data_IF_604276096026
#
_entry.id   IF_604276096026
#
_cell.length_a   1.000
_cell.length_b   1.000
_cell.length_c   1.000
_cell.angle_alpha   90.00
_cell.angle_beta   90.00
_cell.angle_gamma   90.00
#
_symmetry.space_group_name_H-M   'P 1'
#
loop_
_entity.id
_entity.type
_entity.pdbx_description
1 polymer ?
#
# COMPACT_ATOMS: atom_id res chain seq x y z
N UNK A 1 35.32 42.91 29.68
CA UNK A 1 34.92 41.63 28.94
C UNK A 1 35.48 40.67 28.08
N UNK A 2 36.16 39.75 28.17
CA UNK A 2 37.19 39.04 27.86
C UNK A 2 36.75 37.96 26.27
N UNK A 3 37.54 38.66 25.06
CA UNK A 3 37.45 38.03 23.42
C UNK A 3 38.46 36.79 24.10
N UNK A 4 37.88 35.49 23.19
CA UNK A 4 38.75 34.63 22.86
C UNK A 4 38.94 34.18 21.97
N UNK A 5 39.91 34.19 20.67
CA UNK A 5 39.77 33.58 19.13
C UNK A 5 40.01 31.94 19.43
N UNK A 6 39.80 30.79 18.79
CA UNK A 6 40.32 30.14 18.55
C UNK A 6 40.46 29.73 16.89
N UNK A 7 42.23 29.68 16.35
CA UNK A 7 42.42 29.27 15.03
C UNK A 7 43.64 28.44 15.03
N UNK A 8 43.74 27.72 14.25
CA UNK A 8 45.32 26.63 13.97
C UNK A 8 44.47 24.93 14.75
N UNK A 9 44.76 24.29 14.18
CA UNK A 9 46.17 23.67 13.41
C UNK A 9 45.49 22.42 12.42
N UNK A 10 46.42 22.79 10.95
CA UNK A 10 46.61 21.76 9.98
C UNK A 10 47.53 20.94 10.33
N UNK A 11 47.76 19.46 10.23
CA UNK A 11 48.85 18.72 9.49
C UNK A 11 48.34 17.25 9.44
N UNK A 12 48.88 16.62 8.61
CA UNK A 12 49.18 15.05 8.78
C UNK A 12 48.52 14.16 7.65
N UNK A 13 48.73 14.14 6.37
CA UNK A 13 48.77 13.19 4.95
C UNK A 13 49.88 12.06 5.28
N UNK A 14 49.22 11.41 5.33
CA UNK A 14 50.17 10.03 4.82
C UNK A 14 49.28 8.90 4.83
N UNK A 15 49.24 9.07 3.03
CA UNK A 15 48.61 7.49 2.28
C UNK A 15 49.61 6.31 2.45
N UNK A 16 48.67 5.10 2.35
CA UNK A 16 49.18 3.93 2.36
C UNK A 16 48.29 3.68 1.33
N UNK A 17 49.10 3.07 -0.05
CA UNK A 17 48.38 2.03 -0.74
C UNK A 17 48.52 0.89 -0.75
N UNK A 18 47.13 0.13 -0.63
CA UNK A 18 46.87 -1.62 -0.60
C UNK A 18 45.54 -1.79 -0.99
N UNK A 19 45.02 -0.85 -2.16
CA UNK A 19 43.67 -1.37 -2.58
C UNK A 19 43.27 -1.33 -3.98
N UNK A 20 44.43 -1.49 -4.65
CA UNK A 20 44.63 -1.49 -6.27
C UNK A 20 44.35 -2.86 -6.86
N UNK A 21 45.48 -3.87 -6.13
CA UNK A 21 45.33 -5.11 -6.61
C UNK A 21 43.96 -6.10 -6.25
N UNK A 22 43.25 -6.05 -5.41
CA UNK A 22 42.04 -6.63 -5.18
C UNK A 22 40.81 -5.97 -6.21
N UNK A 23 41.07 -5.05 -6.42
CA UNK A 23 39.65 -4.86 -7.27
C UNK A 23 39.92 -5.17 -8.73
N UNK A 24 41.33 -5.25 -9.54
CA UNK A 24 41.41 -5.87 -10.94
C UNK A 24 41.27 -7.22 -10.99
N UNK A 25 41.21 -8.14 -9.89
CA UNK A 25 40.76 -9.64 -9.99
C UNK A 25 39.67 -10.02 -9.63
N UNK A 26 38.64 -8.84 -8.82
CA UNK A 26 37.42 -8.58 -8.67
C UNK A 26 36.97 -8.55 -10.65
N UNK A 27 37.01 -7.82 -10.95
CA UNK A 27 36.68 -7.35 -12.06
C UNK A 27 37.05 -8.39 -13.34
N UNK A 28 38.08 -9.15 -13.37
CA UNK A 28 38.47 -10.22 -14.67
C UNK A 28 37.38 -11.68 -13.92
N UNK A 29 37.12 -11.45 -12.88
CA UNK A 29 36.37 -13.03 -12.67
C UNK A 29 34.86 -12.80 -13.04
N UNK A 30 34.50 -11.18 -12.83
CA UNK A 30 33.15 -10.83 -13.05
C UNK A 30 32.85 -11.07 -14.65
N UNK A 31 33.78 -10.51 -15.85
CA UNK A 31 33.43 -10.83 -16.76
C UNK A 31 33.78 -12.37 -17.23
N UNK A 32 34.09 -13.07 -16.87
CA UNK A 32 34.78 -14.33 -17.28
C UNK A 32 33.63 -14.88 -17.01
N UNK A 33 32.31 -14.71 -16.01
CA UNK A 33 31.63 -15.33 -15.81
C UNK A 33 30.35 -15.22 -16.53
N UNK A 34 29.96 -13.37 -17.18
CA UNK A 34 29.46 -13.03 -17.95
C UNK A 34 29.37 -13.75 -19.41
N UNK A 35 30.64 -14.03 -19.76
CA UNK A 35 30.77 -14.46 -21.19
C UNK A 35 30.63 -16.21 -21.11
N UNK A 36 30.37 -16.89 -20.06
CA UNK A 36 30.31 -18.47 -20.22
C UNK A 36 28.83 -18.70 -19.64
N UNK A 37 27.86 -17.58 -19.90
CA UNK A 37 26.48 -17.82 -19.39
C UNK A 37 25.60 -17.41 -20.67
N UNK A 38 26.23 -17.31 -21.89
CA UNK A 38 25.35 -16.50 -22.98
C UNK A 38 24.87 -17.42 -24.51
N UNK A 39 25.37 -18.59 -24.22
CA UNK A 39 25.19 -19.84 -25.72
C UNK A 39 23.40 -20.22 -25.36
N UNK A 40 22.55 -20.46 -24.49
CA UNK A 40 21.43 -21.03 -24.19
C UNK A 40 20.47 -19.90 -24.48
N UNK A 41 19.86 -19.77 -25.68
CA UNK A 41 18.23 -19.37 -26.19
C UNK A 41 17.86 -19.17 -26.90
N UNK A 42 18.30 -20.02 -28.02
CA UNK A 42 17.95 -19.68 -29.69
C UNK A 42 16.41 -20.95 -29.52
N UNK A 43 15.32 -20.45 -30.26
CA UNK A 43 14.25 -21.25 -31.07
C UNK A 43 13.48 -21.84 -30.12
N UNK A 44 11.85 -21.48 -30.08
CA UNK A 44 11.12 -22.22 -30.39
C UNK A 44 9.94 -21.37 -30.93
N UNK A 45 9.75 -21.05 -32.37
CA UNK A 45 8.69 -20.59 -33.47
C UNK A 45 7.63 -21.50 -33.19
N UNK A 46 6.34 -21.09 -32.92
CA UNK A 46 5.41 -22.11 -32.83
C UNK A 46 3.57 -21.20 -33.60
N UNK A 47 3.52 -21.29 -34.87
CA UNK A 47 2.56 -21.07 -35.82
C UNK A 47 1.39 -21.78 -35.35
N UNK A 48 0.47 -21.08 -34.48
CA UNK A 48 -1.18 -22.23 -34.71
C UNK A 48 -2.42 -21.07 -35.66
N UNK A 49 -3.13 -21.74 -36.23
CA UNK A 49 -3.97 -21.12 -37.09
C UNK A 49 -4.76 -20.12 -36.52
N UNK A 50 -5.47 -19.37 -37.56
CA UNK A 50 -6.46 -18.32 -38.44
C UNK A 50 -7.92 -19.14 -37.65
N UNK A 51 -8.96 -18.59 -37.16
CA UNK A 51 -10.50 -19.13 -37.14
C UNK A 51 -11.42 -17.97 -37.85
N UNK A 52 -12.35 -18.53 -38.83
CA UNK A 52 -12.75 -17.53 -38.92
C UNK A 52 -14.28 -17.10 -38.27
N UNK A 53 -13.97 -15.56 -39.02
CA UNK A 53 -15.42 -14.16 -38.71
C UNK A 53 -16.91 -15.11 -39.32
N UNK A 54 -17.82 -14.88 -38.42
CA UNK A 54 -19.12 -14.83 -38.95
C UNK A 54 -20.25 -13.68 -38.46
N UNK A 55 -21.14 -13.05 -39.19
CA UNK A 55 -21.69 -11.89 -38.93
C UNK A 55 -22.89 -11.94 -38.76
N UNK A 56 -23.44 -11.19 -37.76
CA UNK A 56 -24.72 -11.13 -37.47
C UNK A 56 -26.06 -11.51 -37.96
N UNK A 57 -27.20 -10.91 -37.37
CA UNK A 57 -27.58 -9.93 -37.06
C UNK A 57 -28.76 -9.84 -36.08
N UNK A 58 -29.41 -8.55 -35.83
CA UNK A 58 -30.59 -8.20 -34.97
C UNK A 58 -31.17 -7.62 -33.93
N UNK A 59 -31.40 -6.65 -34.17
CA UNK A 59 -32.07 -5.54 -33.01
C UNK A 59 -33.34 -6.19 -32.41
N UNK A 60 -33.34 -5.73 -31.05
CA UNK A 60 -34.76 -6.00 -30.25
C UNK A 60 -35.07 -5.24 -28.86
N UNK A 61 -36.16 -4.22 -28.60
CA UNK A 61 -36.15 -3.72 -27.73
C UNK A 61 -36.26 -3.30 -25.66
N UNK A 62 -35.91 -2.66 -25.25
CA UNK A 62 -35.95 -2.57 -23.89
C UNK A 62 -37.08 -3.34 -23.23
N UNK A 63 -37.42 -3.39 -21.67
CA UNK A 63 -38.09 -4.12 -20.63
C UNK A 63 -36.89 -3.29 -19.47
N UNK A 64 -37.51 -2.53 -18.43
CA UNK A 64 -36.97 -2.07 -17.87
C UNK A 64 -38.19 -2.36 -15.92
N UNK A 65 -37.99 -3.23 -15.35
CA UNK A 65 -39.08 -2.96 -14.44
C UNK A 65 -38.60 -2.61 -13.13
N UNK A 66 -39.62 -1.30 -13.44
CA UNK A 66 -39.41 -0.53 -11.87
C UNK A 66 -39.45 -1.46 -10.33
N UNK A 67 -38.83 -1.18 -9.39
CA UNK A 67 -38.94 -1.65 -8.00
C UNK A 67 -39.09 -0.44 -7.40
N UNK A 68 -40.54 -0.45 -6.96
CA UNK A 68 -41.31 0.03 -6.16
C UNK A 68 -40.97 -0.29 -4.74
N UNK A 69 -40.88 0.45 -3.88
CA UNK A 69 -41.27 0.52 -2.32
C UNK A 69 -41.14 -0.74 -1.90
N UNK A 70 -40.12 -0.94 -0.81
CA UNK A 70 -40.18 -1.66 0.46
C UNK A 70 -40.39 -0.67 2.01
N UNK A 71 -41.51 -0.73 2.30
CA UNK A 71 -41.34 0.40 3.90
C UNK A 71 -41.28 -0.75 4.50
N UNK A 72 -39.91 -0.06 5.73
CA UNK A 72 -39.48 -0.42 6.94
C UNK A 72 -40.04 -0.36 7.92
N UNK A 73 -41.10 -1.29 8.42
CA UNK A 73 -41.72 -1.37 9.96
C UNK A 73 -41.53 -1.68 10.31
N UNK A 74 -41.44 -1.75 11.63
CA UNK A 74 -40.98 -2.37 13.03
C UNK A 74 -42.59 -3.02 12.97
N UNK A 75 -41.63 -4.42 14.20
CA UNK A 75 -42.30 -4.78 15.15
C UNK A 75 -41.49 -6.13 15.67
N UNK A 76 -41.26 -6.31 17.14
CA UNK A 76 -40.34 -6.73 17.93
C UNK A 76 -40.78 -8.59 18.07
N UNK A 77 -40.23 -9.84 18.32
CA UNK A 77 -40.64 -10.84 18.94
C UNK A 77 -41.20 -12.02 18.61
N UNK A 78 -40.45 -12.91 17.75
CA UNK A 78 -40.76 -14.63 18.44
C UNK A 78 -39.62 -15.28 17.22
N UNK A 79 -39.58 -16.35 18.37
CA UNK A 79 -37.90 -17.12 18.29
C UNK A 79 -38.09 -18.14 17.69
N UNK A 80 -38.10 -18.56 16.33
CA UNK A 80 -38.32 -19.70 15.07
C UNK A 80 -37.40 -19.36 14.17
N UNK A 81 -36.09 -19.23 13.77
CA UNK A 81 -35.33 -19.02 12.80
C UNK A 81 -33.97 -18.78 13.14
N UNK A 82 -32.85 -19.38 14.07
CA UNK A 82 -31.69 -19.27 14.52
C UNK A 82 -31.18 -21.33 14.14
N UNK A 83 -31.43 -21.99 12.60
CA UNK A 83 -30.70 -22.76 12.50
C UNK A 83 -29.91 -22.33 10.97
N UNK A 84 -29.44 -21.33 10.34
CA UNK A 84 -28.86 -20.90 9.25
C UNK A 84 -27.78 -20.30 9.48
N UNK A 85 -27.29 -19.94 10.58
CA UNK A 85 -26.21 -18.65 10.82
C UNK A 85 -25.74 -19.34 11.88
N UNK A 86 -25.51 -20.33 12.20
CA UNK A 86 -24.53 -20.42 13.79
C UNK A 86 -24.16 -22.02 13.90
N UNK A 87 -23.67 -22.11 12.53
CA UNK A 87 -23.06 -23.71 13.13
C UNK A 87 -21.65 -23.58 11.95
N UNK A 88 -20.66 -22.55 12.20
CA UNK A 88 -20.08 -22.20 11.75
C UNK A 88 -18.69 -21.19 12.64
N UNK A 89 -18.70 -21.50 14.04
CA UNK A 89 -17.82 -21.20 14.50
C UNK A 89 -17.27 -22.08 16.09
N UNK A 90 -16.79 -23.21 15.93
CA UNK A 90 -15.66 -23.32 16.18
C UNK A 90 -14.13 -23.54 15.75
N UNK A 91 -13.63 -22.63 15.96
CA UNK A 91 -12.78 -22.86 14.73
C UNK A 91 -11.52 -21.30 14.03
N UNK A 92 -11.93 -20.36 14.87
CA UNK A 92 -11.30 -18.97 13.75
C UNK A 92 -9.74 -18.53 14.51
N UNK A 93 -9.12 -19.50 15.11
CA UNK A 93 -7.93 -19.25 15.55
C UNK A 93 -7.18 -21.12 14.41
N UNK A 94 -7.51 -21.87 14.38
CA UNK A 94 -6.78 -22.85 13.59
C UNK A 94 -6.47 -22.52 12.00
N UNK A 95 -7.84 -21.83 11.59
CA UNK A 95 -7.91 -21.39 10.18
C UNK A 95 -7.41 -19.86 9.78
N UNK A 96 -6.22 -19.72 10.06
CA UNK A 96 -5.39 -18.57 9.58
C UNK A 96 -5.22 -19.45 8.29
N UNK A 97 -5.69 -19.99 7.61
CA UNK A 97 -5.68 -20.27 5.98
C UNK A 97 -5.11 -19.09 5.49
N UNK A 98 -3.79 -18.63 5.07
CA UNK A 98 -3.57 -18.01 4.01
C UNK A 98 -5.26 -17.39 3.19
N UNK A 99 -4.58 -16.02 2.80
CA UNK A 99 -6.19 -15.10 2.49
C UNK A 99 -6.42 -15.22 1.52
N UNK A 100 -7.83 -15.42 1.12
CA UNK A 100 -8.45 -16.42 -0.13
C UNK A 100 -7.68 -15.84 -1.18
N UNK A 101 -7.15 -14.12 -1.50
CA UNK A 101 -6.50 -13.26 -2.16
C UNK A 101 -4.82 -13.72 -2.44
N UNK A 102 -4.22 -14.36 -1.37
CA UNK A 102 -2.75 -15.00 -1.64
C UNK A 102 -2.79 -16.34 -2.10
N UNK A 103 -2.00 -15.56 -3.13
CA UNK A 103 -1.53 -16.74 -4.16
C UNK A 103 -1.45 -17.94 -3.39
N UNK A 104 -1.62 -19.19 -3.78
CA UNK A 104 -1.33 -20.36 -3.51
C UNK A 104 -0.15 -20.89 -4.37
N UNK A 105 1.00 -20.16 -4.71
CA UNK A 105 1.71 -20.55 -5.39
C UNK A 105 3.01 -21.06 -4.27
N UNK A 106 3.30 -22.80 -4.28
CA UNK A 106 3.83 -23.29 -3.69
C UNK A 106 5.33 -23.03 -4.80
N UNK A 107 6.18 -21.96 -4.76
CA UNK A 107 6.95 -21.51 -5.61
C UNK A 107 8.38 -22.53 -4.49
N UNK A 108 8.50 -23.96 -4.62
CA UNK A 108 9.71 -24.54 -4.26
C UNK A 108 10.71 -23.46 -4.06
N UNK A 109 11.15 -22.84 -2.70
CA UNK A 109 12.63 -21.77 -2.71
C UNK A 109 14.08 -22.25 -3.06
N UNK A 110 13.58 -23.50 -3.24
CA UNK A 110 15.23 -24.55 -2.91
C UNK A 110 15.55 -24.39 -4.84
N UNK A 111 15.04 -24.01 -5.93
CA UNK A 111 15.60 -24.21 -7.25
C UNK A 111 16.37 -23.02 -7.42
N UNK A 112 16.47 -21.79 -6.82
CA UNK A 112 17.34 -20.48 -6.28
C UNK A 112 18.17 -20.59 -5.31
N UNK A 113 19.53 -20.60 -5.74
CA UNK A 113 20.76 -20.83 -4.88
C UNK A 113 20.52 -19.23 -4.10
N UNK A 114 20.63 -18.85 -4.71
CA UNK A 114 20.59 -16.79 -4.30
C UNK A 114 19.54 -16.83 -3.27
N UNK A 115 18.03 -16.85 -3.85
CA UNK A 115 17.25 -16.67 -2.65
C UNK A 115 17.18 -17.95 -1.77
N UNK A 116 17.65 -18.88 -1.82
CA UNK A 116 17.75 -19.93 -0.35
C UNK A 116 18.67 -19.48 0.62
N UNK A 117 19.64 -18.57 0.16
CA UNK A 117 20.81 -18.00 0.90
C UNK A 117 20.67 -16.93 1.15
N UNK A 118 20.14 -16.05 0.51
CA UNK A 118 19.15 -15.35 1.36
C UNK A 118 18.42 -14.91 2.52
N UNK A 119 17.41 -16.55 2.42
CA UNK A 119 16.25 -16.27 3.23
C UNK A 119 17.20 -17.51 4.39
N UNK A 120 18.08 -18.14 3.88
CA UNK A 120 18.85 -18.70 5.58
C UNK A 120 19.24 -17.36 6.24
N UNK A 121 19.81 -16.31 5.42
CA UNK A 121 20.85 -15.32 6.43
C UNK A 121 19.47 -14.22 6.75
N UNK A 122 18.53 -14.12 6.51
CA UNK A 122 16.91 -13.62 7.24
C UNK A 122 16.63 -14.30 8.25
N UNK A 123 16.36 -15.76 8.01
CA UNK A 123 16.19 -16.38 9.59
C UNK A 123 17.24 -16.44 10.55
N UNK A 124 18.59 -16.53 9.67
CA UNK A 124 19.64 -16.47 11.22
C UNK A 124 19.87 -14.83 11.78
N UNK A 125 19.15 -14.28 11.08
CA UNK A 125 19.64 -12.78 11.68
C UNK A 125 18.57 -12.55 12.77
N UNK A 126 17.51 -13.01 13.17
CA UNK A 126 16.47 -12.95 14.24
C UNK A 126 17.40 -13.30 15.91
N UNK A 127 18.27 -13.89 15.82
CA UNK A 127 18.59 -14.60 16.81
C UNK A 127 19.99 -13.13 17.54
N UNK A 128 20.72 -12.84 16.44
CA UNK A 128 21.97 -11.48 17.35
C UNK A 128 22.09 -10.73 16.32
N UNK A 129 21.26 -10.82 15.20
CA UNK A 129 22.05 -9.59 14.07
C UNK A 129 21.26 -9.15 13.11
N UNK A 130 19.82 -8.59 13.92
CA UNK A 130 18.66 -8.16 13.23
C UNK A 130 19.00 -7.35 11.77
N UNK A 131 20.03 -5.99 12.19
CA UNK A 131 20.32 -5.22 10.91
C UNK A 131 21.42 -5.67 9.91
N UNK A 132 22.00 -6.88 9.88
CA UNK A 132 22.93 -7.50 9.15
C UNK A 132 21.89 -8.30 8.03
N UNK A 133 20.73 -8.81 8.28
CA UNK A 133 19.86 -9.70 7.23
C UNK A 133 19.08 -8.86 6.28
N UNK A 134 18.52 -7.47 6.94
CA UNK A 134 17.96 -6.51 6.60
C UNK A 134 18.79 -5.83 5.93
N UNK A 135 20.23 -5.40 5.93
CA UNK A 135 21.42 -5.02 4.94
C UNK A 135 21.67 -5.82 3.89
N UNK A 136 21.46 -7.07 3.93
CA UNK A 136 21.79 -8.17 2.90
C UNK A 136 20.78 -7.88 2.08
N UNK A 137 19.58 -7.96 2.47
CA UNK A 137 18.49 -7.32 1.64
C UNK A 137 18.26 -6.70 0.57
N UNK A 138 18.77 -5.22 1.62
CA UNK A 138 18.57 -4.30 0.40
C UNK A 138 20.18 -4.17 -0.80
N UNK A 139 20.74 -4.45 0.31
CA UNK A 139 22.09 -4.97 -0.90
C UNK A 139 21.92 -5.70 -2.27
N UNK A 140 20.66 -6.93 -2.06
CA UNK A 140 20.51 -8.15 -2.86
C UNK A 140 19.23 -6.82 -3.68
N UNK A 141 18.57 -6.36 -3.05
CA UNK A 141 17.51 -5.54 -3.81
C UNK A 141 17.81 -4.74 -5.14
N UNK A 142 18.65 -4.12 -4.20
CA UNK A 142 19.87 -3.08 -5.63
C UNK A 142 20.28 -3.79 -6.37
N UNK A 143 21.03 -4.67 -6.37
CA UNK A 143 21.44 -5.40 -7.23
C UNK A 143 20.40 -6.33 -8.25
N UNK A 144 19.49 -6.44 -7.81
CA UNK A 144 18.42 -6.98 -8.58
C UNK A 144 17.18 -5.96 -9.35
N UNK A 145 17.19 -4.71 -8.54
CA UNK A 145 16.94 -3.78 -9.89
C UNK A 145 14.65 -3.89 -9.73
N UNK A 146 14.54 -3.65 -11.12
CA UNK A 146 13.08 -3.87 -11.37
C UNK A 146 12.74 -5.23 -11.17
N UNK A 147 13.67 -6.56 -11.40
CA UNK A 147 13.43 -7.94 -11.45
C UNK A 147 12.91 -8.10 -9.74
N UNK A 148 13.61 -7.70 -9.09
CA UNK A 148 13.02 -7.74 -7.57
C UNK A 148 11.99 -7.92 -7.51
N UNK A 149 10.60 -7.30 -7.95
CA UNK A 149 9.34 -6.85 -7.39
C UNK A 149 9.07 -9.03 -7.09
N UNK A 150 8.77 -9.62 -8.17
CA UNK A 150 8.25 -10.63 -8.62
C UNK A 150 9.05 -11.62 -7.30
N UNK A 151 10.14 -11.71 -7.45
CA UNK A 151 10.96 -12.41 -6.09
C UNK A 151 10.50 -12.46 -5.03
N UNK A 152 10.55 -11.07 -4.55
CA UNK A 152 10.23 -10.68 -2.93
C UNK A 152 8.11 -10.80 -2.67
N UNK A 153 7.59 -10.52 -3.24
CA UNK A 153 5.74 -10.90 -3.64
C UNK A 153 6.08 -12.17 -3.61
N UNK A 154 6.56 -13.33 -4.75
CA UNK A 154 5.80 -14.63 -5.07
C UNK A 154 6.50 -15.36 -4.23
N UNK A 155 7.86 -15.04 -3.35
CA UNK A 155 8.91 -16.04 -3.18
C UNK A 155 9.48 -15.56 -1.80
N UNK A 156 9.95 -14.69 -1.61
CA UNK A 156 10.67 -14.44 -0.43
C UNK A 156 9.42 -13.66 0.59
N UNK A 157 8.71 -13.57 0.32
CA UNK A 157 7.74 -12.80 1.87
C UNK A 157 6.71 -13.57 2.13
N UNK A 158 6.17 -14.74 1.46
CA UNK A 158 5.42 -15.88 1.48
C UNK A 158 6.16 -16.35 2.67
N UNK A 159 7.55 -17.30 1.98
CA UNK A 159 8.21 -18.27 2.78
C UNK A 159 9.14 -17.18 4.61
N UNK A 160 8.89 -16.20 4.52
CA UNK A 160 9.19 -15.62 5.35
C UNK A 160 7.71 -15.56 6.00
N UNK A 161 6.97 -15.49 5.99
CA UNK A 161 5.66 -15.37 6.63
C UNK A 161 5.22 -16.73 6.77
N UNK A 162 5.33 -17.80 6.33
CA UNK A 162 5.17 -19.65 6.35
C UNK A 162 6.28 -19.67 7.30
N UNK A 163 7.44 -19.05 7.72
CA UNK A 163 7.96 -19.43 8.72
C UNK A 163 7.68 -18.80 10.16
N UNK A 164 6.55 -18.12 10.07
CA UNK A 164 6.10 -17.36 11.32
C UNK A 164 7.48 -16.13 11.61
N UNK A 165 8.27 -16.01 10.67
CA UNK A 165 8.92 -14.79 10.97
C UNK A 165 9.07 -13.24 10.37
N UNK A 166 7.48 -12.96 11.24
CA UNK A 166 6.82 -11.29 11.09
C UNK A 166 7.49 -10.40 11.25
N UNK A 167 8.54 -10.38 12.36
CA UNK A 167 9.76 -9.36 12.62
C UNK A 167 10.38 -8.86 11.09
N UNK A 168 10.68 -10.36 10.40
CA UNK A 168 11.81 -9.74 9.33
C UNK A 168 10.72 -9.39 8.12
N UNK A 169 9.35 -10.19 7.83
CA UNK A 169 8.26 -9.54 7.34
C UNK A 169 7.78 -7.89 7.05
N UNK A 170 7.67 -7.32 8.43
CA UNK A 170 7.87 -6.56 8.95
C UNK A 170 9.32 -5.51 8.68
N UNK A 171 9.93 -5.94 8.52
CA UNK A 171 11.38 -4.75 8.31
C UNK A 171 11.33 -5.24 6.97
N UNK A 172 11.43 -5.91 5.61
CA UNK A 172 11.39 -6.57 4.37
C UNK A 172 9.97 -5.14 3.72
N UNK A 173 9.05 -5.19 3.81
CA UNK A 173 7.85 -4.38 3.83
C UNK A 173 7.78 -3.38 3.66
N UNK A 174 8.88 -2.42 5.05
CA UNK A 174 8.89 -1.39 5.25
C UNK A 174 10.27 -1.24 4.01
N UNK A 175 11.44 -1.65 3.65
CA UNK A 175 11.71 -0.99 2.84
C UNK A 175 12.04 -1.02 1.43
N UNK A 176 10.77 -2.05 1.24
CA UNK A 176 10.15 -2.17 -0.23
C UNK A 176 9.36 -0.94 -0.66
N UNK A 177 8.63 -0.43 0.60
CA UNK A 177 7.87 0.62 0.61
C UNK A 177 8.74 2.10 0.06
N UNK A 178 9.83 2.54 0.97
CA UNK A 178 10.74 3.26 0.76
C UNK A 178 11.57 3.43 -0.63
N UNK A 179 11.53 1.95 -1.34
CA UNK A 179 12.77 1.72 -1.98
C UNK A 179 12.03 2.42 -3.47
N UNK A 180 10.28 1.98 -3.44
CA UNK A 180 9.29 2.87 -4.77
C UNK A 180 8.33 3.09 -4.10
N UNK A 181 7.98 4.18 -3.89
CA UNK A 181 6.88 4.68 -2.97
C UNK A 181 5.66 5.22 -4.20
N UNK A 182 6.38 5.35 -5.40
CA UNK A 182 6.00 6.08 -6.74
C UNK A 182 4.51 4.87 -7.08
N UNK A 183 4.93 3.54 -6.77
CA UNK A 183 4.48 2.82 -7.17
C UNK A 183 3.08 2.41 -6.58
N UNK A 184 1.64 2.82 -6.46
CA UNK A 184 0.30 2.64 -5.43
C UNK A 184 0.49 1.28 -5.34
N UNK A 185 0.08 0.18 -6.23
CA UNK A 185 0.16 -1.03 -5.81
C UNK A 185 0.68 -1.82 -4.87
N UNK A 186 1.72 -1.63 -5.64
CA UNK A 186 3.25 -2.25 -4.76
C UNK A 186 2.99 -1.50 -2.68
N UNK A 187 3.40 -0.35 -2.78
CA UNK A 187 3.18 -0.18 -1.34
C UNK A 187 1.92 -0.46 -0.79
N UNK A 188 0.48 -0.58 -1.15
CA UNK A 188 -0.91 -1.03 -0.88
C UNK A 188 -0.74 -2.33 -0.41
N UNK A 189 0.14 -3.46 -1.54
CA UNK A 189 0.13 -4.39 -1.09
C UNK A 189 1.65 -5.07 -0.60
N UNK A 190 2.28 -3.81 0.08
CA UNK A 190 3.78 -4.28 1.18
C UNK A 190 2.79 -3.79 2.36
N UNK A 191 2.34 -2.58 2.43
CA UNK A 191 1.02 -2.34 3.58
C UNK A 191 0.24 -3.39 4.26
N UNK A 192 -0.67 -4.14 3.08
CA UNK A 192 -1.58 -5.08 3.47
C UNK A 192 -0.61 -6.30 4.10
N UNK A 193 0.01 -7.01 3.52
CA UNK A 193 0.85 -7.93 4.08
C UNK A 193 1.46 -7.70 5.70
N UNK A 194 1.90 -6.22 5.67
CA UNK A 194 2.58 -5.86 7.23
C UNK A 194 1.59 -5.62 8.06
N UNK A 195 0.07 -5.45 7.94
CA UNK A 195 -1.12 -5.76 8.29
C UNK A 195 -1.08 -6.60 9.16
N UNK A 196 -1.24 -7.84 8.12
CA UNK A 196 -1.48 -8.51 8.40
C UNK A 196 -0.73 -9.54 9.17
N UNK A 197 0.71 -9.56 8.91
CA UNK A 197 1.77 -10.00 9.78
C UNK A 197 1.87 -9.38 11.34
N UNK A 198 1.15 -8.28 11.45
CA UNK A 198 1.03 -7.57 12.86
C UNK A 198 0.08 -8.19 13.71
N UNK A 199 -1.37 -8.63 12.84
CA UNK A 199 -2.18 -9.27 13.66
C UNK A 199 -1.85 -10.93 13.89
N UNK A 200 -1.27 -11.42 12.63
CA UNK A 200 -0.34 -12.80 13.06
C UNK A 200 0.91 -13.04 14.25
N UNK A 201 0.55 -12.00 14.38
CA UNK A 201 1.93 -11.56 15.60
C UNK A 201 1.56 -10.86 16.58
N UNK A 202 -0.03 -10.91 17.03
CA UNK A 202 -0.75 -10.38 17.89
C UNK A 202 -0.39 -9.19 18.92
N UNK A 203 -0.03 -7.98 17.67
CA UNK A 203 -0.38 -6.39 17.92
C UNK A 203 -0.58 -5.93 16.96
N UNK A 204 -2.06 -6.02 17.78
CA UNK A 204 -3.25 -5.44 16.93
C UNK A 204 -3.32 -4.01 16.57
N UNK A 205 -2.73 -3.24 18.07
CA UNK A 205 -2.69 -1.78 18.16
C UNK A 205 -1.59 -1.45 16.41
N UNK A 206 -0.87 -1.57 16.34
CA UNK A 206 0.35 -2.00 15.50
C UNK A 206 0.14 -2.07 14.25
N UNK A 207 -1.21 -3.16 14.43
CA UNK A 207 -2.44 -3.35 13.02
C UNK A 207 -3.01 -2.62 12.71
N UNK A 208 -3.24 -2.07 13.37
CA UNK A 208 -4.71 -0.98 13.18
C UNK A 208 -3.61 0.37 12.55
N UNK A 209 -2.51 0.65 13.48
CA UNK A 209 -1.84 1.92 12.77
C UNK A 209 -1.76 2.04 11.25
N UNK A 210 -0.86 0.52 11.22
CA UNK A 210 -0.74 -0.25 9.40
C UNK A 210 -2.18 0.34 8.64
N UNK A 211 -3.08 -0.44 8.89
CA UNK A 211 -4.69 -0.39 8.40
C UNK A 211 -5.02 1.43 8.07
N UNK A 212 -4.71 1.85 9.27
CA UNK A 212 -4.98 3.04 8.40
C UNK A 212 -4.36 4.44 7.64
N UNK A 213 -2.51 3.98 7.63
CA UNK A 213 -1.78 4.21 6.83
C UNK A 213 -2.42 3.50 5.37
N UNK A 214 -2.36 2.21 5.09
CA UNK A 214 -2.76 1.61 4.09
C UNK A 214 -4.28 2.05 3.84
N UNK A 215 -5.30 2.58 4.35
CA UNK A 215 -6.70 3.30 3.99
C UNK A 215 -6.10 4.50 3.24
N UNK A 216 -5.34 5.24 4.36
CA UNK A 216 -5.10 6.86 3.23
C UNK A 216 -4.18 6.48 2.01
N UNK A 217 -3.47 5.32 1.56
CA UNK A 217 -2.62 5.68 0.86
C UNK A 217 -3.24 4.22 -0.74
N UNK A 218 -4.63 3.47 0.09
CA UNK A 218 -5.01 2.39 -1.03
C UNK A 218 -5.74 3.17 -2.21
N UNK A 219 -6.24 2.39 -3.27
CA UNK A 219 -6.69 3.16 -4.51
C UNK A 219 -8.20 2.86 -4.14
N UNK A 220 -8.60 3.72 -4.23
CA UNK A 220 -10.49 3.98 -4.18
C UNK A 220 -11.27 2.82 -4.59
N UNK A 221 -10.66 2.03 -5.54
CA UNK A 221 -11.32 0.24 -5.88
C UNK A 221 -11.33 0.02 -4.46
N UNK A 222 -9.91 -0.27 -3.86
CA UNK A 222 -9.70 -2.01 -3.01
C UNK A 222 -10.09 -0.98 -1.27
N UNK A 223 -10.52 0.41 -1.53
CA UNK A 223 -11.51 0.99 0.16
C UNK A 223 -12.09 0.12 1.01
N UNK A 224 -12.96 -0.91 0.25
CA UNK A 224 -13.92 -1.12 1.02
C UNK A 224 -13.12 -2.38 1.90
N UNK A 225 -12.28 -2.95 1.00
CA UNK A 225 -11.56 -4.40 1.71
C UNK A 225 -10.58 -3.94 2.85
N UNK A 226 -9.98 -2.71 2.91
CA UNK A 226 -9.09 -2.07 3.65
C UNK A 226 -10.15 -1.46 4.96
N UNK A 227 -11.23 -0.61 4.45
CA UNK A 227 -12.40 -0.57 6.01
C UNK A 227 -12.41 -2.12 6.68
N UNK A 228 -12.95 -2.90 6.11
CA UNK A 228 -13.10 -4.29 6.82
C UNK A 228 -11.94 -4.82 7.68
N UNK A 229 -11.00 -4.41 6.69
CA UNK A 229 -9.19 -4.70 7.59
C UNK A 229 -9.29 -3.88 9.28
N UNK A 230 -9.64 -2.70 8.23
CA UNK A 230 -9.71 -1.75 10.17
C UNK A 230 -10.39 -2.16 10.72
N UNK A 231 -11.60 -3.01 10.85
CA UNK A 231 -12.69 -3.58 11.32
C UNK A 231 -11.95 -4.66 12.36
N UNK A 232 -11.41 -6.15 11.38
CA UNK A 232 -10.69 -6.80 12.19
C UNK A 232 -9.35 -6.31 12.69
N UNK A 233 -8.88 -5.55 12.79
CA UNK A 233 -7.47 -4.95 13.97
C UNK A 233 -8.43 -4.30 14.68
N UNK A 234 -9.89 -3.46 15.11
CA UNK A 234 -10.46 -2.84 16.19
C UNK A 234 -10.87 -4.12 17.09
N UNK A 235 -11.53 -5.43 16.09
CA UNK A 235 -12.01 -6.12 17.17
C UNK A 235 -10.91 -7.08 17.76
N UNK A 236 -9.54 -7.25 17.21
CA UNK A 236 -8.79 -7.87 17.46
C UNK A 236 -7.98 -6.73 18.50
N UNK A 237 -7.88 -5.93 18.80
CA UNK A 237 -7.02 -5.55 19.54
C UNK A 237 -7.96 -5.15 21.01
N UNK A 238 -7.14 -4.48 22.26
CA UNK A 238 -7.73 -4.02 23.50
C UNK A 238 -9.16 -3.26 23.52
N UNK A 239 -9.66 -2.45 22.41
CA UNK A 239 -10.98 -1.72 22.26
C UNK A 239 -11.87 -3.00 22.13
N UNK A 240 -12.08 -4.21 21.68
CA UNK A 240 -12.34 -5.10 22.24
C UNK A 240 -13.65 -5.62 20.79
N UNK A 241 -14.13 -6.79 20.86
CA UNK A 241 -15.02 -6.86 19.76
C UNK A 241 -16.33 -6.14 20.19
N UNK A 242 -16.18 -4.86 20.72
CA UNK A 242 -17.32 -4.07 21.15
C UNK A 242 -18.26 -3.60 19.21
N UNK A 243 -19.24 -2.93 19.56
CA UNK A 243 -20.35 -2.30 18.70
C UNK A 243 -19.48 -1.13 17.83
N UNK A 244 -18.55 -0.93 17.99
CA UNK A 244 -17.70 0.31 17.55
C UNK A 244 -16.99 -0.11 16.22
N UNK A 245 -16.50 -1.53 16.27
CA UNK A 245 -16.02 -2.12 14.96
C UNK A 245 -17.24 -2.02 13.38
N UNK A 246 -17.82 -2.55 14.28
CA UNK A 246 -18.92 -3.00 13.05
C UNK A 246 -19.76 -1.78 12.83
N UNK A 247 -19.93 -0.80 14.06
CA UNK A 247 -20.32 0.31 13.81
C UNK A 247 -19.52 1.28 12.56
N UNK A 248 -18.43 1.54 12.66
CA UNK A 248 -17.67 2.10 11.73
C UNK A 248 -17.64 1.45 10.46
N UNK A 249 -17.40 -0.07 10.42
CA UNK A 249 -17.06 -0.44 9.17
C UNK A 249 -19.18 0.09 8.18
N UNK A 250 -20.14 0.09 8.75
CA UNK A 250 -21.20 -0.03 8.72
C UNK A 250 -21.24 1.59 8.22
N UNK A 251 -21.02 2.54 8.98
CA UNK A 251 -20.90 4.03 8.54
C UNK A 251 -19.76 4.60 7.48
N UNK A 252 -18.74 3.83 7.19
CA UNK A 252 -17.84 3.86 6.02
C UNK A 252 -18.81 3.38 4.84
N UNK A 253 -19.41 2.14 4.67
CA UNK A 253 -19.79 1.71 3.55
C UNK A 253 -21.26 2.11 3.11
N UNK A 254 -21.84 3.00 4.46
CA UNK A 254 -23.48 3.94 4.37
C UNK A 254 -22.79 5.28 3.58
N UNK A 255 -21.63 5.38 3.70
CA UNK A 255 -20.85 6.60 3.06
C UNK A 255 -20.58 6.55 1.36
N UNK A 256 -20.31 5.71 1.15
CA UNK A 256 -20.32 5.19 -0.13
C UNK A 256 -20.92 5.32 -1.46
N UNK A 257 -22.49 5.20 -1.03
CA UNK A 257 -23.64 5.65 -1.26
C UNK A 257 -24.44 7.03 -1.68
N UNK A 258 -23.47 7.97 -0.67
CA UNK A 258 -23.98 9.57 -0.60
C UNK A 258 -24.49 10.09 -2.05
N UNK A 259 -25.16 10.15 -2.44
CA UNK A 259 -25.74 10.48 -3.84
C UNK A 259 -24.84 12.30 -4.08
N UNK A 260 -24.17 12.10 -5.30
CA UNK A 260 -23.11 13.55 -5.53
C UNK A 260 -23.92 14.49 -4.82
N UNK A 261 -23.35 15.62 -3.88
CA UNK A 261 -24.35 16.90 -3.59
C UNK A 261 -24.63 18.00 -5.09
N UNK A 262 -25.84 18.02 -5.85
CA UNK A 262 -26.03 18.72 -6.95
C UNK A 262 -25.69 19.63 -6.73
N UNK A 263 -25.56 20.62 -5.38
CA UNK A 263 -25.00 22.17 -5.15
C UNK A 263 -23.60 22.61 -5.15
N UNK A 264 -22.68 21.67 -4.75
CA UNK A 264 -21.35 21.83 -4.56
C UNK A 264 -20.36 21.01 -5.50
N UNK A 265 -19.81 21.43 -6.04
CA UNK A 265 -19.11 20.92 -6.74
C UNK A 265 -17.67 20.73 -6.00
N UNK A 266 -17.16 19.51 -5.95
CA UNK A 266 -15.76 19.55 -5.59
C UNK A 266 -14.55 19.96 -5.65
N UNK A 267 -14.70 20.58 -4.09
CA UNK A 267 -13.29 21.83 -4.59
C UNK A 267 -12.33 21.47 -5.32
N UNK A 268 -11.87 22.45 -6.44
CA UNK A 268 -10.38 22.20 -7.38
C UNK A 268 -9.48 21.84 -6.07
N UNK A 269 -8.06 21.34 -6.79
CA UNK A 269 -6.86 21.02 -6.18
C UNK A 269 -6.48 22.78 -5.24
N UNK A 270 -6.47 23.94 -5.88
CA UNK A 270 -6.54 24.97 -5.22
C UNK A 270 -7.08 25.36 -3.99
N UNK A 271 -8.23 25.47 -4.02
CA UNK A 271 -9.18 25.26 -3.07
C UNK A 271 -8.87 24.40 -1.88
N UNK A 272 -7.76 23.12 -1.70
CA UNK A 272 -7.36 22.37 -0.58
C UNK A 272 -6.44 23.55 0.10
N UNK A 273 -6.29 24.72 -0.15
CA UNK A 273 -5.30 25.58 0.62
C UNK A 273 -6.45 25.85 1.92
N UNK A 274 -7.48 25.73 1.46
CA UNK A 274 -8.88 26.48 2.51
C UNK A 274 -9.72 25.39 2.98
N UNK A 275 -8.70 24.32 2.75
CA UNK A 275 -9.81 23.40 2.89
C UNK A 275 -9.88 23.27 4.51
N UNK A 276 -11.24 24.00 5.21
CA UNK A 276 -12.09 22.72 6.33
C UNK A 276 -11.86 21.70 6.30
N UNK A 277 -11.77 20.71 6.64
CA UNK A 277 -12.82 19.46 7.24
C UNK A 277 -13.83 19.61 7.19
N UNK A 278 -14.58 19.30 6.93
CA UNK A 278 -16.39 19.61 6.79
C UNK A 278 -15.91 19.62 8.79
N UNK A 279 -16.85 20.20 9.22
CA UNK A 279 -17.37 21.02 9.99
C UNK A 279 -18.33 19.53 11.12
N UNK A 280 -18.25 18.28 11.01
CA UNK A 280 -19.31 17.30 11.53
C UNK A 280 -18.94 17.12 12.52
N UNK A 281 -19.68 17.99 12.81
CA UNK A 281 -20.05 17.91 14.60
C UNK A 281 -21.10 17.20 14.91
N UNK A 282 -21.38 16.26 14.26
CA UNK A 282 -22.09 15.12 14.29
C UNK A 282 -21.62 13.72 14.26
N UNK A 283 -19.77 13.63 14.20
CA UNK A 283 -19.00 12.56 14.50
C UNK A 283 -18.18 13.12 16.06
N UNK A 284 -19.41 13.45 16.98
CA UNK A 284 -18.92 13.28 18.48
C UNK A 284 -19.09 12.08 19.04
N UNK A 285 -19.16 10.70 18.55
CA UNK A 285 -18.84 10.03 18.95
C UNK A 285 -17.75 8.96 18.55
N UNK A 286 -16.99 9.79 17.38
CA UNK A 286 -16.26 9.62 16.77
C UNK A 286 -14.18 10.08 16.90
N UNK A 287 -14.71 10.01 18.41
CA UNK A 287 -13.58 10.71 18.86
C UNK A 287 -12.83 9.86 19.46
N UNK A 288 -12.96 8.52 19.43
CA UNK A 288 -12.43 6.85 19.90
C UNK A 288 -11.91 6.25 18.57
N UNK A 289 -11.99 6.51 17.38
CA UNK A 289 -10.79 6.38 15.89
C UNK A 289 -10.29 7.22 15.43
N UNK A 290 -10.82 8.47 15.48
CA UNK A 290 -9.88 9.64 15.43
C UNK A 290 -9.06 9.64 16.70
N UNK A 291 -8.97 9.43 17.91
CA UNK A 291 -7.74 9.20 18.62
C UNK A 291 -6.47 8.67 17.96
N UNK A 292 -7.42 7.42 17.84
CA UNK A 292 -6.36 6.36 17.00
C UNK A 292 -5.59 6.92 15.40
N UNK A 293 -6.68 7.38 14.92
CA UNK A 293 -5.65 8.60 13.71
C UNK A 293 -4.61 9.32 14.15
N UNK A 294 -4.90 9.99 15.35
CA UNK A 294 -3.90 11.06 16.06
C UNK A 294 -2.57 10.43 15.97
N UNK A 295 -2.75 9.35 16.49
CA UNK A 295 -1.65 8.52 17.10
C UNK A 295 -0.37 8.03 16.38
N UNK A 296 -0.45 8.33 15.01
CA UNK A 296 0.20 7.80 13.71
C UNK A 296 1.62 8.45 13.39
N UNK A 297 2.63 7.59 13.79
CA UNK A 297 3.77 8.23 14.32
C UNK A 297 4.87 8.16 12.78
N UNK A 298 5.02 10.02 12.28
CA UNK A 298 5.24 10.42 10.96
C UNK A 298 6.34 10.13 11.13
N UNK A 299 7.30 9.74 11.34
CA UNK A 299 8.72 9.62 11.06
C UNK A 299 9.17 9.05 10.26
N UNK A 300 8.90 7.43 9.74
CA UNK A 300 10.01 6.89 8.89
C UNK A 300 9.75 7.72 7.42
N UNK A 301 8.13 7.82 7.49
CA UNK A 301 8.01 8.10 6.06
C UNK A 301 7.76 10.11 6.02
N UNK A 302 7.72 10.76 6.87
CA UNK A 302 7.91 12.57 6.38
C UNK A 302 9.06 12.73 6.05
N UNK A 303 10.28 11.65 6.89
CA UNK A 303 11.86 12.54 6.53
C UNK A 303 12.16 12.01 5.29
N UNK A 304 11.67 10.59 4.57
CA UNK A 304 11.62 10.16 3.18
C UNK A 304 10.85 11.14 2.14
N UNK A 305 9.97 11.41 2.52
CA UNK A 305 9.03 12.41 1.84
C UNK A 305 10.05 14.10 1.36
N UNK A 306 10.58 14.29 2.61
CA UNK A 306 11.26 15.72 2.58
C UNK A 306 12.70 15.69 2.23
N UNK A 307 13.38 14.29 1.44
CA UNK A 307 14.11 14.00 0.85
C UNK A 307 14.29 13.88 -0.48
N UNK A 308 12.81 14.23 -1.39
CA UNK A 308 12.35 14.02 -2.52
C UNK A 308 12.27 15.17 -2.65
N UNK A 309 13.57 15.66 -3.57
CA UNK A 309 13.01 17.01 -4.21
C UNK A 309 12.61 17.97 -5.49
N UNK A 310 12.38 16.48 -6.70
CA UNK A 310 11.84 16.84 -8.19
C UNK A 310 10.93 16.92 -8.13
N UNK A 311 10.56 17.55 -8.93
CA UNK A 311 8.98 18.11 -9.53
C UNK A 311 8.67 17.55 -10.46
N UNK A 312 9.24 16.51 -10.98
CA UNK A 312 9.01 15.73 -12.37
C UNK A 312 7.77 14.67 -11.68
N UNK A 313 7.00 14.47 -12.76
CA UNK A 313 5.94 13.44 -12.36
C UNK A 313 5.79 12.24 -11.58
N UNK A 314 6.68 11.24 -11.30
CA UNK A 314 7.45 10.76 -10.58
C UNK A 314 7.92 10.56 -9.18
N UNK A 315 8.87 11.72 -9.00
CA UNK A 315 9.11 12.29 -8.23
C UNK A 315 8.05 12.65 -7.16
N UNK A 316 6.96 13.30 -7.64
CA UNK A 316 5.47 14.47 -7.03
C UNK A 316 4.83 12.93 -6.38
N UNK A 317 4.72 11.48 -6.99
CA UNK A 317 3.70 10.14 -6.86
C UNK A 317 4.63 9.63 -5.54
N UNK A 318 6.25 9.87 -5.64
CA UNK A 318 6.47 9.13 -4.44
C UNK A 318 6.52 10.16 -3.52
N UNK A 319 6.41 11.68 -3.49
CA UNK A 319 5.97 12.54 -2.37
C UNK A 319 5.09 12.59 -1.68
N UNK A 320 4.17 12.26 -2.59
CA UNK A 320 2.64 12.54 -2.65
C UNK A 320 2.17 10.91 -1.90
N UNK A 321 2.76 10.14 -1.79
CA UNK A 321 2.11 8.30 -1.47
C UNK A 321 2.91 8.75 0.05
N UNK A 322 4.45 9.25 0.26
CA UNK A 322 5.26 9.30 1.54
C UNK A 322 4.25 9.54 2.68
N UNK A 323 2.88 10.93 1.97
CA UNK A 323 3.22 12.16 2.55
C UNK A 323 1.77 11.68 3.10
N UNK A 324 1.38 10.51 2.34
CA UNK A 324 -0.29 10.10 2.65
C UNK A 324 0.32 9.12 4.08
N UNK A 325 1.45 8.45 4.16
CA UNK A 325 1.78 7.60 4.64
C UNK A 325 1.76 8.01 5.80
N UNK A 326 2.50 9.23 6.23
CA UNK A 326 3.26 9.64 6.96
C UNK A 326 1.47 10.78 7.75
N UNK A 327 0.95 10.34 7.13
CA UNK A 327 -0.75 11.03 7.58
C UNK A 327 -0.59 12.51 7.72
N UNK A 328 0.17 13.46 6.52
CA UNK A 328 0.45 14.86 6.17
C UNK A 328 -0.68 15.18 5.14
N UNK A 329 -1.63 14.51 5.17
CA UNK A 329 -3.10 14.73 4.36
C UNK A 329 -2.73 15.63 3.63
N UNK A 330 -2.63 16.95 4.35
CA UNK A 330 -2.63 18.74 3.70
C UNK A 330 -1.43 18.48 2.44
N UNK A 331 -0.52 18.12 3.26
CA UNK A 331 0.73 18.54 2.52
C UNK A 331 0.78 17.89 1.14
N UNK A 332 -0.07 16.40 1.14
CA UNK A 332 0.04 15.65 -0.13
C UNK A 332 -1.00 16.19 -0.77
N UNK A 333 -1.68 17.25 -0.29
CA UNK A 333 -3.01 17.46 -1.69
C UNK A 333 -2.42 17.96 -2.47
N UNK A 334 -1.31 19.20 -1.92
CA UNK A 334 -0.70 20.47 -2.92
C UNK A 334 0.07 19.68 -3.60
N UNK A 335 1.21 18.59 -3.00
CA UNK A 335 1.61 17.82 -4.12
C UNK A 335 0.95 16.89 -5.35
N UNK A 336 0.01 16.07 -4.68
CA UNK A 336 -1.05 15.85 -5.62
C UNK A 336 -1.77 16.84 -7.25
N UNK A 337 -2.03 18.00 -6.18
CA UNK A 337 -2.20 19.03 -7.14
C UNK A 337 -1.25 19.25 -7.84
N UNK A 338 -0.06 19.03 -7.89
CA UNK A 338 1.04 19.84 -8.75
C UNK A 338 1.54 18.22 -9.72
N UNK A 339 1.08 16.72 -9.72
CA UNK A 339 1.52 16.03 -9.91
C UNK A 339 0.53 16.18 -10.81
N UNK A 340 -0.22 16.07 -10.81
CA UNK A 340 -2.39 16.39 -11.74
C UNK A 340 -1.72 17.35 -12.76
N UNK A 341 -1.22 18.68 -12.58
CA UNK A 341 -0.54 19.48 -13.31
C UNK A 341 0.72 19.03 -14.42
N UNK A 342 1.32 18.53 -13.80
CA UNK A 342 2.54 18.00 -14.50
C UNK A 342 2.33 16.99 -15.66
N UNK A 343 0.93 15.86 -15.46
CA UNK A 343 0.56 14.98 -15.54
C UNK A 343 0.55 14.84 -17.69
N UNK A 344 1.77 13.70 -17.93
CA UNK A 344 1.51 13.66 -19.59
C UNK A 344 0.72 12.42 -19.34
N UNK A 345 -0.13 12.55 -20.50
CA UNK A 345 -0.75 11.36 -21.19
C UNK A 345 -2.29 11.17 -20.24
N UNK A 346 -2.83 10.39 -20.20
CA UNK A 346 -4.01 9.59 -19.27
C UNK A 346 -3.60 9.01 -18.46
N UNK A 347 -2.76 8.21 -19.04
CA UNK A 347 -2.23 7.44 -17.66
C UNK A 347 -1.79 8.36 -16.31
N UNK A 348 -1.00 8.89 -16.50
CA UNK A 348 -0.25 9.78 -15.64
C UNK A 348 -1.31 10.74 -15.21
N UNK A 349 -2.40 11.41 -15.54
CA UNK A 349 -3.48 11.89 -15.12
C UNK A 349 -4.74 11.49 -14.01
N UNK A 350 -5.16 10.03 -14.79
CA UNK A 350 -5.79 8.82 -14.07
C UNK A 350 -5.20 9.00 -12.55
N UNK A 351 -3.71 8.35 -12.43
CA UNK A 351 -2.83 8.34 -11.26
C UNK A 351 -2.97 9.39 -10.65
N UNK A 352 -2.86 10.85 -11.20
CA UNK A 352 -2.66 11.64 -10.09
C UNK A 352 -4.50 12.69 -10.14
N UNK A 353 -4.84 12.20 -10.23
CA UNK A 353 -6.55 11.89 -9.87
C UNK A 353 -6.97 11.52 -8.96
N UNK A 354 -6.37 9.97 -9.23
CA UNK A 354 -6.58 9.06 -7.98
C UNK A 354 -5.85 9.72 -6.67
N UNK A 355 -4.52 10.07 -6.76
CA UNK A 355 -3.74 10.50 -5.32
C UNK A 355 -4.62 12.05 -5.21
N UNK A 356 -5.82 12.73 -5.86
CA UNK A 356 -6.11 13.48 -5.43
C UNK A 356 -7.53 13.14 -4.14
N UNK A 357 -8.33 12.18 -4.69
CA UNK A 357 -8.92 11.16 -4.49
C UNK A 357 -8.76 10.39 -3.35
N UNK A 358 -7.80 9.81 -2.87
CA UNK A 358 -7.32 9.46 -1.60
C UNK A 358 -6.50 10.50 -1.09
N UNK A 359 -6.18 11.64 -0.88
CA UNK A 359 -6.09 12.48 -0.22
C UNK A 359 -7.73 13.46 0.42
N UNK A 360 -8.39 13.43 -0.43
CA UNK A 360 -9.86 13.92 -0.01
C UNK A 360 -10.42 13.03 1.12
N UNK A 361 -10.14 11.71 1.06
CA UNK A 361 -10.61 10.36 1.92
C UNK A 361 -9.56 10.40 3.44
N UNK A 362 -8.28 10.69 2.83
CA UNK A 362 -7.74 10.82 3.77
C UNK A 362 -7.85 12.23 4.77
N UNK A 363 -8.59 13.43 4.38
CA UNK A 363 -8.53 14.06 5.05
C UNK A 363 -9.60 14.51 5.89
N UNK A 364 -10.96 13.81 5.48
CA UNK A 364 -12.27 13.43 6.00
C UNK A 364 -12.53 12.51 6.72
N UNK A 365 -11.36 11.78 6.44
CA UNK A 365 -11.71 10.18 7.05
C UNK A 365 -13.09 9.21 6.63
N UNK A 366 -13.28 9.60 5.78
CA UNK A 366 -14.64 9.19 5.02
C UNK A 366 -14.52 8.87 3.42
N UNK A 367 -15.54 8.31 2.78
CA UNK A 367 -15.29 8.12 1.54
C UNK A 367 -15.78 8.47 0.08
N UNK A 368 -16.88 9.13 0.82
CA UNK A 368 -18.36 9.97 0.15
C UNK A 368 -18.07 11.13 -1.11
N UNK A 369 -16.86 11.75 -0.58
CA UNK A 369 -16.68 13.11 -1.31
C UNK A 369 -15.41 12.46 -2.50
N UNK A 370 -14.69 12.03 -1.91
CA UNK A 370 -13.57 10.99 -2.83
C UNK A 370 -14.13 10.29 -3.82
N UNK A 371 -15.13 9.83 -3.77
CA UNK A 371 -16.04 8.93 -4.72
C UNK A 371 -16.90 10.11 -5.72
N UNK A 372 -17.17 11.16 -4.89
CA UNK A 372 -17.83 12.27 -5.94
C UNK A 372 -16.62 12.65 -6.82
N UNK A 373 -15.62 13.01 -6.46
CA UNK A 373 -14.73 13.38 -7.10
C UNK A 373 -13.66 12.65 -8.34
N UNK A 374 -14.07 11.27 -8.34
CA UNK A 374 -13.69 10.07 -9.18
C UNK A 374 -14.94 9.96 -10.16
N UNK A 375 -15.98 10.06 -9.70
CA UNK A 375 -17.14 9.87 -10.53
C UNK A 375 -16.95 11.63 -11.62
N UNK A 376 -17.16 12.21 -11.02
CA UNK A 376 -16.34 13.85 -11.89
C UNK A 376 -15.67 13.96 -12.75
N UNK A 377 -14.25 13.54 -12.18
CA UNK A 377 -13.18 13.32 -13.29
C UNK A 377 -13.09 11.89 -14.41
N UNK A 378 -14.00 10.79 -14.33
CA UNK A 378 -14.45 10.29 -15.15
C UNK A 378 -15.49 10.34 -16.05
N UNK A 379 -16.89 11.52 -15.76
CA UNK A 379 -17.34 11.55 -16.27
C UNK A 379 -17.92 13.32 -17.48
N UNK A 380 -16.80 13.82 -16.49
CA UNK A 380 -16.57 15.14 -17.29
C UNK A 380 -15.55 15.23 -18.49
N UNK A 381 -14.98 14.31 -18.45
CA UNK A 381 -14.38 13.97 -19.97
C UNK A 381 -12.58 14.63 -20.02
N UNK A 382 -11.99 15.00 -19.39
CA UNK A 382 -11.01 16.05 -18.59
C UNK A 382 -10.36 16.60 -19.93
N UNK A 383 -11.35 17.61 -19.82
CA UNK A 383 -10.45 18.60 -21.28
C UNK A 383 -9.63 19.34 -20.39
N UNK A 384 -7.93 19.06 -21.55
CA UNK A 384 -6.84 19.88 -20.19
C UNK A 384 -6.69 21.52 -20.96
#
# INVERSE_FOLDING_TARGET
MKSRKYFSDVAGFRVRAAHGLGFVVGAVLLLGLLLLGGSWLISVVGTGPAEKSVAGPQNGPSVVPALAHIPWRNNACHPVRMRLYAASLPGYWQHMAVPWWWPQVRVAPADNPRVAGLLKALCRAQGRGRVRGLRQFAVWRRAAGGKAYPIVERTLLPAVLDARHYRTALGMTRLEILWDPANTGWVQLMLLVRTQALLAAQHPNRALDNALRLYNVCTMRDVRQVVVLIGECLQSGAMGAGPTARQFVAEQIREQYVPPATDHPCPLPSAFRHYRPGSSDKFSRADSYLTAWRRLNPQPYATHAARITGEDFNSLMRRGNLLLLANHCRQAALVWGRAYRVAQGAWQLHQAAEGIARTIKALDKAVGRANQWVDQVSSGGVKK
#
